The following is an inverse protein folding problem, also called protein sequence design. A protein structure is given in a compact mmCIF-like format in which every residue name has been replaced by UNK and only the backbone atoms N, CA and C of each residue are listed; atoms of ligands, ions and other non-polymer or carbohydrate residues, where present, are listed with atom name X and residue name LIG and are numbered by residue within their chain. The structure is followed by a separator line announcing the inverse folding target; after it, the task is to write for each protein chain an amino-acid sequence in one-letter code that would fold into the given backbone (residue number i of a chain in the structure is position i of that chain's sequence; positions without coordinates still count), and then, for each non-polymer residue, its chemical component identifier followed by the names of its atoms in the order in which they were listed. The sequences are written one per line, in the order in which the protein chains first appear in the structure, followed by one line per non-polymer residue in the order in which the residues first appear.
data_IF_930898872654
#
_entry.id   IF_930898872654
#
_cell.length_a   1.000
_cell.length_b   1.000
_cell.length_c   1.000
_cell.angle_alpha   90.00
_cell.angle_beta   90.00
_cell.angle_gamma   90.00
#
_symmetry.space_group_name_H-M   'P 1'
#
loop_
_entity.id
_entity.type
_entity.pdbx_description
1 polymer ?
#
# COMPACT_ATOMS: atom_id res chain seq x y z
N UNK A 1 -22.72 -6.62 -9.62
CA UNK A 1 -23.01 -5.28 -9.30
C UNK A 1 -22.24 -4.55 -8.33
N UNK A 2 -21.19 -3.66 -8.21
CA UNK A 2 -19.86 -3.44 -8.07
C UNK A 2 -20.53 -1.93 -7.19
N UNK A 3 -19.93 -1.53 -5.76
CA UNK A 3 -20.64 -0.42 -4.90
C UNK A 3 -19.37 0.41 -4.62
N UNK A 4 -19.25 1.37 -5.36
CA UNK A 4 -18.33 2.67 -5.03
C UNK A 4 -18.33 2.94 -3.48
N UNK A 5 -17.76 2.60 -2.91
CA UNK A 5 -18.14 3.71 -1.73
C UNK A 5 -16.42 4.51 -0.90
N UNK A 6 -17.18 5.93 -0.85
CA UNK A 6 -16.03 6.34 -0.17
C UNK A 6 -15.48 6.32 1.17
N UNK A 7 -15.05 6.38 2.30
CA UNK A 7 -15.03 6.62 3.75
C UNK A 7 -14.37 7.68 4.20
N UNK A 8 -14.94 8.56 4.84
CA UNK A 8 -14.43 10.26 5.39
C UNK A 8 -14.42 9.69 6.37
N UNK A 9 -13.17 9.93 7.35
CA UNK A 9 -13.31 10.02 8.94
C UNK A 9 -12.44 11.38 9.51
N UNK A 10 -13.14 12.20 10.37
CA UNK A 10 -11.99 13.44 11.34
C UNK A 10 -12.01 12.89 12.34
N UNK A 11 -11.45 12.13 13.06
CA UNK A 11 -11.38 11.31 14.05
C UNK A 11 -12.67 10.87 14.87
N UNK A 12 -13.70 11.86 14.71
CA UNK A 12 -15.15 11.51 15.73
C UNK A 12 -16.33 11.07 14.99
N UNK A 13 -16.30 11.23 13.50
CA UNK A 13 -17.77 10.76 12.97
C UNK A 13 -16.77 9.73 11.89
N UNK A 14 -17.68 8.89 11.42
CA UNK A 14 -17.24 8.09 9.97
C UNK A 14 -18.64 8.33 9.03
N UNK A 15 -18.56 9.38 8.29
CA UNK A 15 -18.97 9.13 6.71
C UNK A 15 -18.78 8.26 5.78
N UNK A 16 -19.83 7.33 5.48
CA UNK A 16 -19.84 6.00 4.47
C UNK A 16 -20.76 7.34 3.49
N UNK A 17 -19.41 7.63 2.10
CA UNK A 17 -20.40 8.29 0.84
C UNK A 17 -20.80 7.34 -0.24
N UNK A 18 -21.57 7.05 -1.09
CA UNK A 18 -21.64 6.17 -2.03
C UNK A 18 -21.23 7.52 -3.27
N UNK A 19 -20.45 6.69 -3.78
CA UNK A 19 -19.73 7.40 -5.14
C UNK A 19 -20.69 7.10 -6.48
N UNK A 20 -21.25 7.96 -6.85
CA UNK A 20 -21.74 7.69 -7.84
C UNK A 20 -20.87 7.77 -9.55
N UNK A 21 -19.55 7.97 -9.11
CA UNK A 21 -18.65 8.46 -10.43
C UNK A 21 -17.14 8.59 -9.97
N UNK A 22 -16.51 6.94 -10.10
CA UNK A 22 -15.25 7.14 -9.42
C UNK A 22 -14.10 7.93 -10.15
N UNK A 23 -14.52 8.06 -11.75
CA UNK A 23 -13.70 8.60 -12.27
C UNK A 23 -13.55 10.12 -12.11
N UNK A 24 -14.73 10.55 -12.03
CA UNK A 24 -15.21 12.52 -12.32
C UNK A 24 -14.17 12.90 -10.51
N UNK A 25 -14.44 11.55 -9.24
CA UNK A 25 -13.98 12.41 -8.21
C UNK A 25 -12.36 12.08 -7.92
N UNK A 26 -11.85 11.38 -8.79
CA UNK A 26 -10.44 10.70 -9.18
C UNK A 26 -9.60 11.83 -10.06
N UNK A 27 -10.28 12.49 -10.80
CA UNK A 27 -9.94 12.93 -12.24
C UNK A 27 -8.60 11.93 -13.33
N UNK A 28 -9.55 10.72 -13.22
CA UNK A 28 -8.79 9.62 -13.90
C UNK A 28 -9.86 8.83 -14.00
N UNK A 29 -9.29 8.11 -15.71
CA UNK A 29 -9.84 7.01 -16.07
C UNK A 29 -8.76 5.57 -16.23
N UNK A 30 -9.84 4.79 -15.37
CA UNK A 30 -9.16 3.51 -15.28
C UNK A 30 -9.91 2.70 -16.32
N UNK A 31 -9.32 1.73 -16.50
CA UNK A 31 -10.12 0.59 -17.52
C UNK A 31 -10.28 -0.31 -16.73
N UNK A 32 -11.74 -0.50 -17.54
CA UNK A 32 -12.64 -1.19 -16.77
C UNK A 32 -12.65 -2.84 -16.57
N UNK A 33 -11.69 -3.88 -17.74
CA UNK A 33 -11.25 -4.63 -18.11
C UNK A 33 -10.13 -5.36 -16.98
N UNK A 34 -8.78 -4.43 -17.34
CA UNK A 34 -8.12 -4.68 -16.43
C UNK A 34 -7.49 -4.25 -15.19
N UNK A 35 -8.26 -2.93 -14.72
CA UNK A 35 -8.15 -2.51 -13.63
C UNK A 35 -6.96 -1.61 -13.51
N UNK A 36 -5.43 -1.99 -14.22
CA UNK A 36 -4.40 -1.69 -14.28
C UNK A 36 -3.83 -0.76 -15.19
N UNK A 37 -4.56 -0.01 -16.21
CA UNK A 37 -4.24 1.07 -16.62
C UNK A 37 -5.16 2.15 -16.65
N UNK A 38 -4.57 3.19 -16.18
CA UNK A 38 -4.83 4.13 -15.42
C UNK A 38 -4.31 5.61 -16.65
N UNK A 39 -5.19 6.40 -17.09
CA UNK A 39 -5.18 7.97 -17.56
C UNK A 39 -5.38 9.12 -17.48
N UNK A 40 -5.15 10.27 -17.11
CA UNK A 40 -5.69 11.69 -16.75
C UNK A 40 -6.75 11.87 -17.40
N UNK A 41 -8.58 12.18 -16.18
CA UNK A 41 -9.52 12.26 -17.21
C UNK A 41 -9.20 13.66 -17.97
N UNK A 42 -9.22 13.59 -18.97
CA UNK A 42 -9.32 15.15 -19.48
C UNK A 42 -10.00 15.86 -20.31
N UNK A 43 -11.18 16.94 -20.06
CA UNK A 43 -12.13 17.13 -21.09
C UNK A 43 -11.22 18.00 -22.04
N UNK A 44 -10.36 18.69 -22.19
CA UNK A 44 -9.52 19.15 -22.87
C UNK A 44 -8.87 18.31 -24.09
N UNK A 45 -7.87 17.36 -23.63
CA UNK A 45 -7.01 16.68 -24.30
C UNK A 45 -7.71 15.30 -24.83
N UNK A 46 -8.73 15.27 -26.10
CA UNK A 46 -9.15 14.20 -26.93
C UNK A 46 -8.13 13.10 -26.95
N UNK A 47 -7.42 13.41 -27.71
CA UNK A 47 -6.22 11.99 -27.81
C UNK A 47 -5.85 11.37 -26.83
N UNK A 48 -5.55 11.70 -25.39
CA UNK A 48 -5.30 11.16 -24.05
C UNK A 48 -6.80 10.17 -24.08
N UNK A 49 -7.94 10.13 -24.41
CA UNK A 49 -9.45 9.76 -24.46
C UNK A 49 -9.57 8.97 -24.98
N UNK A 50 -9.16 9.32 -26.90
CA UNK A 50 -9.04 8.01 -27.83
C UNK A 50 -7.73 7.31 -27.35
N UNK A 51 -6.54 7.35 -27.04
CA UNK A 51 -5.31 5.99 -26.42
C UNK A 51 -6.45 5.53 -25.66
N UNK A 52 -7.18 5.83 -24.76
CA UNK A 52 -7.93 5.25 -23.28
C UNK A 52 -9.00 4.18 -23.90
N UNK A 53 -9.57 4.60 -25.47
CA UNK A 53 -10.78 4.09 -25.47
C UNK A 53 -10.16 2.80 -26.21
N UNK A 54 -9.00 3.43 -26.95
CA UNK A 54 -8.67 2.48 -27.85
C UNK A 54 -7.92 1.15 -27.12
N UNK A 55 -7.58 1.58 -25.71
CA UNK A 55 -7.00 0.19 -24.77
C UNK A 55 -7.85 -0.09 -24.52
N UNK A 56 -9.26 -0.08 -23.97
CA UNK A 56 -10.53 -0.12 -23.68
C UNK A 56 -10.31 -1.46 -24.60
N UNK A 57 -10.71 -1.04 -25.78
CA UNK A 57 -11.85 -2.08 -26.96
C UNK A 57 -10.84 -3.48 -26.96
N UNK A 58 -9.38 -2.91 -27.44
CA UNK A 58 -8.43 -4.21 -27.03
C UNK A 58 -8.63 -4.97 -26.02
N UNK A 59 -8.90 -4.58 -24.51
CA UNK A 59 -8.54 -5.27 -23.58
C UNK A 59 -10.04 -6.19 -23.28
N UNK A 60 -11.28 -5.59 -23.80
CA UNK A 60 -12.49 -6.31 -24.14
C UNK A 60 -12.31 -7.56 -24.66
N UNK A 61 -11.26 -7.68 -25.72
CA UNK A 61 -10.82 -8.94 -26.73
C UNK A 61 -9.63 -9.82 -25.82
N UNK A 62 -8.95 -9.01 -24.70
CA UNK A 62 -8.26 -9.85 -24.13
C UNK A 62 -9.09 -10.63 -23.31
N UNK A 63 -8.39 -12.13 -22.69
CA UNK A 63 -8.94 -12.93 -21.63
C UNK A 63 -8.20 -12.08 -20.52
N UNK A 64 -8.56 -11.31 -19.64
CA UNK A 64 -7.73 -10.66 -18.53
C UNK A 64 -8.74 -11.82 -17.27
N UNK A 65 -7.52 -12.65 -16.88
CA UNK A 65 -7.54 -13.34 -15.64
C UNK A 65 -7.24 -11.94 -14.70
N UNK A 66 -7.94 -11.74 -13.70
CA UNK A 66 -7.99 -10.73 -12.64
C UNK A 66 -6.46 -11.38 -11.70
N UNK A 67 -5.17 -11.42 -12.18
CA UNK A 67 -4.02 -11.42 -11.27
C UNK A 67 -3.87 -10.69 -10.44
N UNK A 68 -4.57 -10.63 -8.93
CA UNK A 68 -3.90 -9.40 -7.92
C UNK A 68 -2.80 -10.40 -7.66
N UNK A 69 -1.38 -10.34 -8.76
CA UNK A 69 0.14 -10.36 -8.06
C UNK A 69 0.18 -10.30 -7.30
N UNK A 70 -0.32 -10.57 -5.44
CA UNK A 70 0.05 -10.11 -4.89
C UNK A 70 1.64 -10.55 -5.14
N UNK A 71 2.60 -10.02 -4.33
CA UNK A 71 3.91 -10.30 -4.41
C UNK A 71 4.51 -11.39 -3.37
N UNK A 72 4.88 -12.27 -4.17
CA UNK A 72 5.95 -13.93 -3.44
C UNK A 72 6.29 -13.74 -2.46
N UNK A 73 6.60 -12.64 -1.56
CA UNK A 73 7.25 -11.98 -0.69
C UNK A 73 6.17 -11.15 -0.36
N UNK A 74 6.10 -11.02 1.14
CA UNK A 74 5.37 -9.92 1.91
C UNK A 74 5.58 -8.61 1.48
N UNK A 75 5.47 -7.97 1.00
CA UNK A 75 5.79 -6.08 0.66
C UNK A 75 5.83 -5.32 1.86
N UNK A 76 6.83 -5.05 1.90
CA UNK A 76 7.39 -4.39 3.36
C UNK A 76 6.12 -3.05 3.31
N UNK A 77 4.91 -3.26 4.58
CA UNK A 77 4.17 -2.37 4.22
C UNK A 77 4.59 -0.68 4.20
N UNK A 78 5.81 -0.45 3.99
CA UNK A 78 6.08 0.47 3.59
C UNK A 78 7.20 0.56 2.79
N UNK A 79 7.39 0.47 1.77
CA UNK A 79 8.53 0.35 0.48
C UNK A 79 9.39 1.60 0.58
N UNK A 80 8.81 2.58 0.88
CA UNK A 80 9.25 4.03 0.88
C UNK A 80 10.29 4.50 2.33
N UNK A 81 10.39 3.46 3.04
CA UNK A 81 11.32 3.19 4.53
C UNK A 81 12.29 2.78 3.65
N UNK A 82 12.56 1.16 3.00
CA UNK A 82 13.39 0.91 2.74
C UNK A 82 14.35 1.12 1.77
N UNK A 83 13.82 1.97 0.87
CA UNK A 83 14.33 2.76 -0.51
C UNK A 83 14.77 3.91 0.07
N UNK A 84 14.80 4.39 0.84
CA UNK A 84 15.33 5.65 1.37
C UNK A 84 16.72 5.50 1.46
N UNK A 85 17.69 6.36 0.81
CA UNK A 85 19.09 6.22 1.39
C UNK A 85 19.24 6.52 2.92
N UNK A 86 18.82 7.49 3.40
CA UNK A 86 18.88 7.49 5.03
C UNK A 86 18.84 6.50 6.04
N UNK A 87 17.71 5.68 5.40
CA UNK A 87 17.25 4.28 6.45
C UNK A 87 18.43 3.31 5.79
N UNK A 88 18.63 3.17 5.22
CA UNK A 88 19.98 2.25 4.32
C UNK A 88 21.15 2.75 4.78
N UNK A 89 21.63 3.82 4.76
CA UNK A 89 22.65 4.54 5.71
C UNK A 89 22.87 4.22 7.44
N UNK A 90 21.77 4.84 7.87
CA UNK A 90 21.48 4.23 9.55
C UNK A 90 21.62 2.71 9.57
N UNK A 91 21.19 2.18 9.37
CA UNK A 91 20.92 0.94 9.24
C UNK A 91 22.28 -0.30 8.85
N UNK A 92 22.94 0.39 8.15
CA UNK A 92 24.39 -0.26 7.49
C UNK A 92 25.29 0.26 9.08
N UNK A 93 25.04 1.33 9.53
CA UNK A 93 25.93 1.78 10.53
C UNK A 93 25.66 1.78 12.23
N UNK A 94 24.25 0.57 11.82
CA UNK A 94 24.19 0.63 13.38
C UNK A 94 23.58 1.47 14.24
N UNK A 95 23.41 2.98 13.45
CA UNK A 95 22.93 4.14 14.34
C UNK A 95 21.25 4.48 14.25
N UNK A 96 20.24 3.56 14.00
CA UNK A 96 19.05 3.56 13.80
C UNK A 96 18.22 4.25 14.86
N UNK A 97 18.85 4.67 15.95
CA UNK A 97 18.44 5.44 17.06
C UNK A 97 18.75 7.14 16.98
N UNK A 98 18.89 7.21 16.05
CA UNK A 98 19.47 8.38 15.37
C UNK A 98 18.55 8.57 14.49
N UNK A 99 17.85 8.02 13.62
CA UNK A 99 16.83 7.88 12.71
C UNK A 99 15.39 9.05 13.61
N UNK A 100 14.68 9.92 12.42
CA UNK A 100 14.13 11.09 12.90
C UNK A 100 13.24 10.96 11.69
N UNK A 101 11.78 10.68 11.76
CA UNK A 101 10.59 10.39 11.05
C UNK A 101 10.38 11.57 10.49
N UNK A 102 10.36 11.90 9.36
CA UNK A 102 10.14 12.75 8.74
C UNK A 102 8.56 12.91 8.77
N UNK A 103 8.08 14.27 7.84
CA UNK A 103 6.35 14.70 7.83
C UNK A 103 6.21 12.77 6.70
N UNK A 104 4.98 13.09 7.13
CA UNK A 104 4.07 11.72 6.39
C UNK A 104 4.45 10.62 6.83
N UNK A 105 5.47 10.17 7.70
CA UNK A 105 6.03 8.82 8.02
C UNK A 105 5.01 7.75 9.01
N UNK A 106 4.79 7.07 8.84
CA UNK A 106 4.03 6.14 9.41
C UNK A 106 5.29 5.08 10.07
N UNK A 107 5.35 4.90 11.52
CA UNK A 107 6.61 4.16 12.16
C UNK A 107 5.35 2.73 12.29
N UNK A 108 5.74 1.35 12.27
CA UNK A 108 5.12 0.53 12.63
C UNK A 108 5.92 -0.11 13.76
N UNK A 109 5.47 -0.51 15.21
CA UNK A 109 5.82 -1.01 16.12
C UNK A 109 5.60 -2.92 15.73
N UNK A 110 6.34 -3.56 15.56
CA UNK A 110 5.85 -4.75 15.35
C UNK A 110 5.92 -6.19 16.83
N UNK A 111 4.90 -6.25 17.74
CA UNK A 111 5.14 -7.07 18.58
C UNK A 111 4.80 -8.11 17.95
N UNK A 112 6.16 -9.40 18.24
CA UNK A 112 5.62 -10.57 17.80
C UNK A 112 6.90 -11.88 18.42
N UNK A 113 5.36 -13.09 18.69
CA UNK A 113 6.04 -14.45 19.00
C UNK A 113 6.63 -15.17 18.38
N UNK A 114 7.79 -15.39 18.99
CA UNK A 114 8.40 -16.37 18.20
C UNK A 114 8.46 -17.89 18.26
N UNK A 115 8.23 -18.86 17.79
CA UNK A 115 7.93 -20.24 17.82
C UNK A 115 9.42 -20.80 17.33
N UNK A 116 9.95 -21.44 17.83
CA UNK A 116 11.03 -22.12 17.73
C UNK A 116 10.75 -23.28 16.87
N UNK A 117 11.21 -23.44 15.67
CA UNK A 117 11.04 -24.33 14.34
C UNK A 117 12.63 -25.40 14.30
N UNK A 118 13.81 -24.81 14.26
CA UNK A 118 14.78 -25.16 13.86
C UNK A 118 14.96 -26.70 12.91
N UNK A 119 13.84 -26.23 11.67
CA UNK A 119 13.75 -26.93 10.53
C UNK A 119 14.82 -26.42 9.29
N UNK A 120 15.58 -28.15 8.98
CA UNK A 120 16.24 -27.42 7.38
C UNK A 120 15.09 -27.58 6.44
N UNK A 121 15.52 -26.26 6.00
CA UNK A 121 14.76 -26.60 4.24
C UNK A 121 15.27 -27.10 3.40
N UNK A 122 17.07 -26.40 3.20
CA UNK A 122 17.67 -27.35 1.77
C UNK A 122 19.04 -27.60 2.88
N UNK A 123 20.19 -28.54 2.55
CA UNK A 123 20.99 -28.53 3.02
C UNK A 123 22.06 -27.73 2.88
N UNK A 124 21.90 -25.97 2.88
CA UNK A 124 22.25 -24.71 3.12
C UNK A 124 21.41 -24.21 4.13
N UNK A 125 19.94 -24.26 4.09
CA UNK A 125 19.33 -23.15 4.57
C UNK A 125 18.11 -23.97 5.76
N UNK A 126 18.31 -23.31 7.23
CA UNK A 126 17.27 -23.78 8.18
C UNK A 126 17.06 -22.61 8.46
N UNK A 127 15.68 -23.33 8.88
CA UNK A 127 14.41 -21.90 9.16
C UNK A 127 14.75 -22.29 10.89
N UNK A 128 14.96 -21.35 11.50
CA UNK A 128 15.08 -21.12 12.89
C UNK A 128 13.63 -21.01 13.66
N UNK A 129 12.93 -20.26 13.27
CA UNK A 129 11.52 -19.69 14.05
C UNK A 129 10.62 -19.57 13.01
N UNK A 130 9.28 -19.68 13.49
CA UNK A 130 8.41 -18.69 13.10
C UNK A 130 7.89 -17.57 13.58
N UNK A 131 7.68 -15.99 13.46
CA UNK A 131 7.24 -15.29 13.91
C UNK A 131 5.84 -15.36 13.93
N UNK A 132 4.91 -15.03 14.73
CA UNK A 132 3.70 -14.54 14.40
C UNK A 132 3.13 -13.67 15.61
N UNK A 133 2.78 -12.51 14.31
CA UNK A 133 2.17 -11.15 14.80
C UNK A 133 1.07 -11.63 15.79
N UNK A 134 1.77 -10.97 17.10
CA UNK A 134 0.75 -10.19 18.22
C UNK A 134 -0.19 -9.06 18.10
N UNK A 135 0.76 -7.78 18.22
CA UNK A 135 0.36 -6.61 18.01
C UNK A 135 1.15 -5.83 17.52
N UNK A 136 0.42 -4.88 16.36
CA UNK A 136 0.75 -3.36 15.94
C UNK A 136 0.31 -2.39 16.39
N UNK A 137 1.37 -1.42 16.84
CA UNK A 137 1.29 -0.48 16.93
C UNK A 137 1.91 1.01 15.69
N UNK A 138 0.74 1.40 15.12
CA UNK A 138 1.70 2.67 14.47
C UNK A 138 1.53 3.95 15.07
N UNK A 139 2.45 5.01 14.47
CA UNK A 139 2.61 6.23 14.92
C UNK A 139 2.10 7.18 13.61
N UNK A 140 1.86 7.53 13.84
CA UNK A 140 1.83 9.49 12.43
C UNK A 140 2.72 10.34 13.28
N UNK A 141 3.22 11.17 12.40
CA UNK A 141 3.22 12.10 13.10
C UNK A 141 2.85 13.47 12.11
N UNK A 142 2.20 14.28 12.78
CA UNK A 142 1.47 15.13 11.98
C UNK A 142 2.29 16.35 11.65
N UNK A 143 1.73 17.47 11.32
CA UNK A 143 2.68 18.58 10.39
C UNK A 143 2.68 19.35 11.59
N UNK A 144 1.51 19.45 13.02
CA UNK A 144 2.27 20.13 13.92
C UNK A 144 2.43 19.60 15.59
N UNK A 145 3.45 18.07 14.71
CA UNK A 145 4.40 18.04 15.82
C UNK A 145 3.59 16.91 17.17
N UNK A 146 2.03 16.62 16.92
CA UNK A 146 0.98 15.44 17.39
C UNK A 146 1.89 13.81 17.23
N UNK A 147 1.39 13.61 18.26
CA UNK A 147 1.91 11.93 17.80
C UNK A 147 0.23 11.18 18.18
N UNK A 148 0.01 10.43 17.19
CA UNK A 148 -1.62 9.86 17.59
C UNK A 148 -0.63 8.22 17.52
N UNK A 149 -1.38 7.14 18.44
CA UNK A 149 -1.20 5.83 18.39
C UNK A 149 -2.43 4.83 18.27
N UNK A 150 -2.38 4.25 17.08
CA UNK A 150 -3.52 3.48 17.08
C UNK A 150 -3.08 2.04 17.24
N UNK A 151 -3.73 1.12 17.93
CA UNK A 151 -3.10 -0.58 18.44
C UNK A 151 -4.32 -1.28 17.28
N UNK A 152 -4.05 -2.31 16.48
CA UNK A 152 -4.58 -2.86 15.54
C UNK A 152 -4.42 -4.30 15.80
N UNK A 153 -5.62 -4.81 16.78
CA UNK A 153 -5.36 -5.94 17.29
C UNK A 153 -5.72 -7.07 15.76
#
# INVERSE_FOLDING_TARGET
MTLDLLLISDRTEQHVMYVSNVQKLTGVLICPQCHDYVTILSDTNKRANEYFNTHVEKCKSSTHEPSILLHDFPMPICPAILSHPTTEYLTAYGIMDQFKAQRGFITYDFETLSDQVMKEITDQTTLLSYLFKLSIASTEIYPNGDISYELVN
#
